data_IF_506291573209
#
_entry.id   IF_506291573209
#
_cell.length_a   1.000
_cell.length_b   1.000
_cell.length_c   1.000
_cell.angle_alpha   90.00
_cell.angle_beta   90.00
_cell.angle_gamma   90.00
#
_symmetry.space_group_name_H-M   'P 1'
#
loop_
_entity.id
_entity.type
_entity.pdbx_description
1 polymer ?
#
# COMPACT_ATOMS: atom_id res chain seq x y z
N UNK A 1 -6.06 12.61 2.59
CA UNK A 1 -7.21 12.41 3.35
C UNK A 1 -7.12 12.97 4.27
N UNK A 2 -6.70 12.28 5.63
CA UNK A 2 -7.43 12.13 7.42
C UNK A 2 -6.75 13.97 7.70
N UNK A 3 -5.69 14.46 7.05
CA UNK A 3 -5.22 15.80 7.23
C UNK A 3 -5.96 16.57 6.51
N UNK A 4 -6.44 16.09 5.12
CA UNK A 4 -6.80 16.92 4.04
C UNK A 4 -8.02 17.60 4.52
N UNK A 5 -9.09 16.44 5.16
CA UNK A 5 -10.43 16.17 5.72
C UNK A 5 -10.37 17.30 7.37
N UNK A 6 -9.12 17.55 7.53
CA UNK A 6 -9.10 18.56 9.01
C UNK A 6 -9.47 17.17 10.18
N UNK A 7 -9.39 16.41 10.15
CA UNK A 7 -9.14 15.47 11.20
C UNK A 7 -8.16 15.71 12.08
N UNK A 8 -8.04 15.73 13.28
CA UNK A 8 -6.97 16.05 13.71
C UNK A 8 -6.49 15.20 14.84
N UNK A 9 -6.96 14.03 14.92
CA UNK A 9 -7.04 13.00 15.77
C UNK A 9 -7.53 11.57 15.21
N UNK A 10 -6.76 10.85 13.92
CA UNK A 10 -7.61 10.04 13.89
C UNK A 10 -7.02 8.38 14.06
N UNK A 11 -7.92 7.43 14.27
CA UNK A 11 -7.44 6.40 14.62
C UNK A 11 -7.10 5.34 13.66
N UNK A 12 -5.77 5.35 13.56
CA UNK A 12 -4.72 4.27 12.60
C UNK A 12 -4.44 2.67 13.17
N UNK A 13 -4.78 2.08 12.35
CA UNK A 13 -5.03 0.19 12.81
C UNK A 13 -4.55 0.16 11.50
N UNK A 14 -3.77 -1.30 11.50
CA UNK A 14 -2.84 -2.14 10.41
C UNK A 14 -2.85 -2.97 11.29
N UNK A 15 -2.64 -4.76 10.41
CA UNK A 15 -2.57 -5.58 10.41
C UNK A 15 -1.40 -6.01 10.55
N UNK A 16 -0.28 -5.74 10.00
CA UNK A 16 1.10 -5.58 10.05
C UNK A 16 1.95 -5.10 11.13
N UNK A 17 2.18 -6.18 11.95
CA UNK A 17 2.86 -6.02 13.39
C UNK A 17 4.14 -5.57 12.87
N UNK A 18 4.90 -5.64 11.90
CA UNK A 18 6.31 -5.38 12.20
C UNK A 18 6.18 -3.73 11.56
N UNK A 19 5.36 -3.03 10.71
CA UNK A 19 5.13 -1.75 10.54
C UNK A 19 4.76 -0.80 11.72
N UNK A 20 3.56 -1.43 12.33
CA UNK A 20 3.24 -0.79 13.69
C UNK A 20 4.45 -0.54 14.43
N UNK A 21 4.98 -1.73 14.42
CA UNK A 21 6.26 -1.56 15.82
C UNK A 21 7.11 -0.59 15.66
N UNK A 22 7.73 -0.68 13.93
CA UNK A 22 8.29 0.26 13.17
C UNK A 22 7.82 2.29 13.53
N UNK A 23 6.91 2.25 13.62
CA UNK A 23 5.79 3.61 13.56
C UNK A 23 5.70 3.78 14.99
N UNK A 24 6.17 2.91 16.28
CA UNK A 24 6.13 2.77 17.27
C UNK A 24 7.30 3.00 18.05
N UNK A 25 8.83 2.83 16.68
CA UNK A 25 9.88 3.14 17.23
C UNK A 25 10.30 2.09 18.25
N UNK A 26 9.78 1.11 18.41
CA UNK A 26 9.71 -0.56 19.22
C UNK A 26 11.08 -0.99 18.03
N UNK A 27 10.73 -1.39 17.06
CA UNK A 27 11.53 -2.35 15.80
C UNK A 27 12.09 -0.63 14.93
N UNK A 28 13.78 -1.60 14.79
CA UNK A 28 14.27 -0.27 13.67
C UNK A 28 13.97 -1.52 12.28
N UNK A 29 14.04 0.03 11.76
CA UNK A 29 14.23 -0.20 9.87
C UNK A 29 15.12 -1.30 9.20
N UNK A 30 15.52 -2.06 8.78
CA UNK A 30 16.50 -3.18 8.74
C UNK A 30 16.96 -2.83 7.19
N UNK A 31 16.15 -2.92 6.09
CA UNK A 31 16.16 -2.69 4.63
C UNK A 31 16.10 -0.71 4.31
N UNK A 32 17.18 -0.85 3.66
CA UNK A 32 17.58 0.77 3.43
C UNK A 32 15.68 1.42 2.47
N UNK A 33 15.46 0.10 1.47
CA UNK A 33 14.51 0.26 0.83
C UNK A 33 13.38 0.81 1.74
N UNK A 34 13.00 0.64 2.43
CA UNK A 34 12.14 0.63 3.48
C UNK A 34 12.03 2.01 3.99
N UNK A 35 13.36 2.77 4.73
CA UNK A 35 13.61 4.10 4.89
C UNK A 35 12.91 5.23 4.61
N UNK A 36 12.70 5.15 3.02
CA UNK A 36 12.43 6.50 3.38
C UNK A 36 10.56 6.59 3.30
N UNK A 37 9.89 5.18 3.36
CA UNK A 37 8.51 5.26 3.62
C UNK A 37 8.48 5.65 4.95
N UNK A 38 9.22 4.65 5.63
CA UNK A 38 9.49 5.35 7.01
C UNK A 38 8.92 6.32 8.08
N UNK A 39 10.46 7.46 6.97
CA UNK A 39 10.40 8.42 7.10
C UNK A 39 9.27 9.47 6.90
N UNK A 40 8.28 9.35 5.90
CA UNK A 40 7.42 9.90 5.53
C UNK A 40 6.65 9.42 6.28
N UNK A 41 5.85 8.07 6.60
CA UNK A 41 5.15 7.96 7.89
C UNK A 41 4.79 8.46 9.04
N UNK A 42 6.35 8.67 9.35
CA UNK A 42 6.55 9.29 10.73
C UNK A 42 6.45 10.75 10.62
N UNK A 43 6.89 11.16 9.60
CA UNK A 43 6.23 12.71 9.39
C UNK A 43 4.92 13.61 8.99
N UNK A 44 4.14 12.08 8.36
CA UNK A 44 2.56 12.38 8.40
C UNK A 44 2.10 12.39 10.01
N UNK A 45 2.28 11.06 10.79
CA UNK A 45 2.01 10.95 12.26
C UNK A 45 2.21 12.29 12.95
N UNK A 46 3.64 12.98 12.71
CA UNK A 46 3.79 14.10 13.46
C UNK A 46 2.77 15.67 13.49
N UNK A 47 2.17 15.62 11.90
CA UNK A 47 1.07 16.54 11.71
C UNK A 47 -0.11 16.07 12.45
N UNK A 48 -0.24 15.19 12.30
CA UNK A 48 -1.56 15.41 13.72
C UNK A 48 -0.94 15.40 15.26
N UNK A 49 -2.42 15.91 16.21
CA UNK A 49 -2.74 16.44 17.50
C UNK A 49 -2.24 15.03 17.55
N UNK A 50 -2.86 14.12 17.64
CA UNK A 50 -2.32 12.63 18.38
C UNK A 50 -2.83 11.48 17.77
N UNK A 51 -2.01 11.22 17.46
CA UNK A 51 -1.99 9.52 16.60
C UNK A 51 -1.43 8.60 17.16
N UNK A 52 -1.81 7.62 17.35
CA UNK A 52 -0.74 6.06 17.91
C UNK A 52 -1.46 5.04 17.22
N UNK A 53 -0.38 4.84 16.41
CA UNK A 53 -0.60 3.19 15.02
C UNK A 53 -1.04 2.22 15.68
N UNK A 54 -1.85 1.46 16.19
CA UNK A 54 -2.32 0.08 16.57
C UNK A 54 -2.16 -1.17 15.55
N UNK A 55 -1.92 -2.26 16.40
CA UNK A 55 -1.77 -3.76 15.21
C UNK A 55 -3.21 -3.85 15.75
N UNK A 56 -3.96 -4.36 15.01
CA UNK A 56 -5.12 -5.26 15.32
C UNK A 56 -5.11 -6.69 14.16
N UNK A 57 -5.90 -8.27 14.25
CA UNK A 57 -5.74 -8.80 14.12
C UNK A 57 -6.28 -8.52 12.22
N UNK A 58 -6.00 -9.69 11.32
CA UNK A 58 -5.94 -9.75 9.74
C UNK A 58 -7.85 -9.94 9.57
N UNK A 59 -8.53 -10.08 10.52
CA UNK A 59 -9.61 -10.52 10.83
C UNK A 59 -10.38 -9.12 10.72
N UNK A 60 -9.97 -8.72 11.42
CA UNK A 60 -10.39 -6.98 11.69
C UNK A 60 -9.70 -5.53 10.90
N UNK A 61 -8.89 -6.13 9.95
CA UNK A 61 -8.46 -5.35 8.79
C UNK A 61 -9.42 -5.69 7.16
N UNK A 62 -10.25 -6.41 7.53
CA UNK A 62 -10.84 -6.79 6.28
C UNK A 62 -11.28 -5.99 5.14
N UNK A 63 -11.36 -4.53 5.37
CA UNK A 63 -11.45 -3.92 4.54
C UNK A 63 -10.47 -3.26 3.81
N UNK A 64 -9.18 -3.35 4.34
CA UNK A 64 -8.02 -3.14 4.07
C UNK A 64 -7.24 -4.26 3.02
N UNK A 65 -7.97 -5.12 3.08
CA UNK A 65 -6.87 -6.28 2.67
C UNK A 65 -7.90 -6.59 1.50
N UNK A 66 -9.11 -6.08 1.70
CA UNK A 66 -9.93 -6.30 0.35
C UNK A 66 -9.45 -5.02 -0.28
N UNK A 67 -9.16 -4.07 0.28
CA UNK A 67 -9.46 -3.12 -0.77
C UNK A 67 -7.87 -3.61 -1.61
N UNK A 68 -6.53 -3.88 -0.88
CA UNK A 68 -5.33 -4.11 -1.52
C UNK A 68 -5.22 -5.41 -2.51
N UNK A 69 -5.99 -6.19 -1.73
CA UNK A 69 -6.24 -7.53 -3.29
C UNK A 69 -7.04 -7.08 -4.34
N UNK A 70 -7.96 -5.89 -4.04
CA UNK A 70 -8.44 -5.47 -5.27
C UNK A 70 -7.62 -4.87 -6.42
N UNK A 71 -6.66 -3.62 -5.42
CA UNK A 71 -5.61 -3.62 -6.42
C UNK A 71 -4.54 -4.22 -6.85
N UNK A 72 -4.44 -4.92 -5.77
CA UNK A 72 -3.15 -6.31 -6.54
C UNK A 72 -3.63 -6.68 -8.35
N UNK A 73 -4.90 -7.08 -7.94
CA UNK A 73 -5.29 -7.84 -8.95
C UNK A 73 -5.72 -7.07 -10.18
N UNK A 74 -5.89 -5.55 -9.63
CA UNK A 74 -6.00 -5.01 -11.22
C UNK A 74 -4.56 -4.58 -11.62
N UNK A 75 -3.99 -4.32 -10.99
CA UNK A 75 -2.11 -3.82 -11.53
C UNK A 75 -1.88 -5.43 -11.93
N UNK A 76 -1.95 -6.44 -11.83
CA UNK A 76 -1.75 -7.77 -12.92
C UNK A 76 -2.46 -7.50 -13.66
N UNK A 77 -3.46 -7.49 -13.90
CA UNK A 77 -4.73 -7.31 -15.27
C UNK A 77 -3.66 -6.34 -16.38
N UNK A 78 -3.80 -5.45 -15.95
CA UNK A 78 -2.76 -4.56 -16.61
C UNK A 78 -1.41 -5.04 -17.65
N UNK A 79 -0.57 -5.88 -16.36
CA UNK A 79 0.39 -6.46 -16.84
C UNK A 79 -0.07 -8.12 -18.12
N UNK A 80 -0.76 -8.51 -17.79
CA UNK A 80 -1.44 -9.38 -18.73
C UNK A 80 -1.98 -8.94 -20.14
N UNK A 81 -2.77 -7.51 -19.80
CA UNK A 81 -2.81 -7.32 -21.17
C UNK A 81 -1.97 -6.47 -21.97
N UNK A 82 -0.87 -6.20 -20.96
CA UNK A 82 0.24 -5.79 -21.86
C UNK A 82 1.25 -6.74 -22.39
N UNK A 83 1.25 -8.00 -22.12
CA UNK A 83 1.65 -9.24 -22.21
C UNK A 83 1.28 -10.05 -23.55
N UNK A 84 -0.29 -10.00 -23.55
CA UNK A 84 -1.02 -10.34 -24.50
C UNK A 84 -0.59 -9.62 -25.67
N UNK A 85 -0.66 -7.77 -25.83
CA UNK A 85 -0.62 -7.22 -27.05
C UNK A 85 1.01 -7.37 -27.71
N UNK A 86 2.16 -7.90 -26.52
CA UNK A 86 3.34 -8.32 -26.97
C UNK A 86 3.20 -9.79 -27.83
N UNK A 87 1.91 -10.38 -27.76
CA UNK A 87 2.15 -11.93 -28.01
C UNK A 87 1.53 -11.77 -29.48
N UNK A 88 0.62 -10.55 -29.45
CA UNK A 88 -0.36 -10.21 -30.74
C UNK A 88 0.73 -9.85 -31.77
N UNK A 89 1.22 -8.97 -31.55
CA UNK A 89 2.65 -7.78 -32.17
C UNK A 89 3.72 -9.21 -32.39
N UNK A 90 4.16 -10.29 -32.29
CA UNK A 90 5.11 -11.27 -32.18
C UNK A 90 4.75 -12.29 -33.01
N UNK A 91 2.95 -12.15 -32.82
CA UNK A 91 1.90 -13.79 -34.03
C UNK A 91 2.44 -13.01 -35.43
N UNK A 92 2.42 -11.45 -35.93
CA UNK A 92 2.33 -11.40 -37.17
C UNK A 92 1.35 -11.59 -38.19
N UNK A 93 0.04 -11.45 -38.05
CA UNK A 93 -0.70 -11.43 -38.55
C UNK A 93 -0.90 -9.80 -39.45
N UNK A 94 0.28 -9.89 -40.52
CA UNK A 94 0.34 -9.24 -41.68
C UNK A 94 -1.30 -9.55 -42.20
N UNK A 95 -1.96 -8.58 -42.19
CA UNK A 95 -3.39 -8.05 -42.76
C UNK A 95 -3.02 -8.79 -44.31
N UNK A 96 -3.95 -9.83 -45.23
CA UNK A 96 -4.16 -9.81 -46.22
C UNK A 96 -5.96 -9.89 -46.52
N UNK A 97 -5.81 -8.90 -47.14
CA UNK A 97 -7.67 -8.60 -47.81
C UNK A 97 -8.43 -9.89 -48.16
#
# INVERSE_FOLDING_TARGET
>A
MALELGIPSPVVSGDSKLIINQLLKDYKVKKEDRVPYFCYATNLINKFKSVEPEHVPREENCMADALANLATTLALRGEDEAAQAMDEAHSGVCGAH
#
